data_IF_948685751822
#
_entry.id   IF_948685751822
#
_cell.length_a   1.000
_cell.length_b   1.000
_cell.length_c   1.000
_cell.angle_alpha   90.00
_cell.angle_beta   90.00
_cell.angle_gamma   90.00
#
_symmetry.space_group_name_H-M   'P 1'
#
loop_
_entity.id
_entity.type
_entity.pdbx_description
1 polymer ?
#
# COMPACT_ATOMS: atom_id res chain seq x y z
N UNK A 1 3.82 -2.72 21.27
CA UNK A 1 4.48 -2.15 20.74
C UNK A 1 4.97 -1.18 19.71
N UNK A 2 4.29 -2.17 18.65
CA UNK A 2 4.55 -1.53 16.76
C UNK A 2 3.57 -0.33 16.86
N UNK A 3 1.63 -0.71 17.56
CA UNK A 3 0.74 0.38 17.65
C UNK A 3 0.99 1.58 17.98
N UNK A 4 1.90 1.62 19.13
CA UNK A 4 2.27 2.75 19.81
C UNK A 4 3.20 3.60 18.77
N UNK A 5 4.07 3.30 18.71
CA UNK A 5 5.09 4.50 17.68
C UNK A 5 4.60 4.36 16.36
N UNK A 6 3.44 3.93 15.83
CA UNK A 6 2.91 4.05 14.03
C UNK A 6 1.78 5.66 14.49
N UNK A 7 1.41 5.31 15.50
CA UNK A 7 0.10 6.05 16.03
C UNK A 7 0.47 7.99 16.50
N UNK A 8 1.62 6.90 17.03
CA UNK A 8 2.57 8.40 17.93
C UNK A 8 3.05 9.11 16.82
N UNK A 9 3.71 8.97 15.75
CA UNK A 9 4.48 8.86 14.29
C UNK A 9 3.76 10.11 13.29
N UNK A 10 2.14 9.32 13.61
CA UNK A 10 1.24 10.06 12.62
C UNK A 10 1.37 11.15 12.46
N UNK A 11 2.52 11.95 12.65
CA UNK A 11 2.80 13.82 12.30
C UNK A 11 2.60 13.97 10.74
N UNK A 12 2.27 14.94 10.22
CA UNK A 12 2.13 15.25 8.74
C UNK A 12 4.06 15.77 8.49
N UNK A 13 4.72 14.76 9.05
CA UNK A 13 5.90 15.52 8.63
C UNK A 13 6.63 15.56 7.20
N UNK A 14 6.06 16.88 6.82
CA UNK A 14 6.11 16.98 5.49
C UNK A 14 8.06 17.23 5.29
N UNK A 15 9.07 15.89 5.05
CA UNK A 15 9.96 15.65 5.05
C UNK A 15 10.34 16.43 3.40
N UNK A 16 10.92 17.20 3.60
CA UNK A 16 11.72 17.38 2.01
C UNK A 16 13.12 16.77 2.06
N UNK A 17 12.79 15.31 0.63
CA UNK A 17 13.57 15.38 0.05
C UNK A 17 14.78 16.05 -0.84
N UNK A 18 15.65 16.55 -0.27
CA UNK A 18 16.55 17.08 -1.55
C UNK A 18 16.47 16.37 -2.57
N UNK A 19 16.46 16.67 -3.82
CA UNK A 19 17.11 15.86 -5.19
C UNK A 19 18.17 17.16 -5.78
N UNK A 20 19.10 16.71 -6.08
CA UNK A 20 20.06 17.08 -6.78
C UNK A 20 19.97 18.84 -7.49
N UNK A 21 21.07 19.36 -7.70
CA UNK A 21 21.11 20.56 -8.49
C UNK A 21 20.15 21.03 -9.98
N UNK A 22 19.22 21.73 -9.54
CA UNK A 22 18.15 21.47 -10.46
C UNK A 22 16.70 20.47 -10.49
N UNK A 23 16.74 20.00 -9.98
CA UNK A 23 15.05 19.69 -9.40
C UNK A 23 14.52 19.91 -8.40
N UNK A 24 13.55 19.92 -8.88
CA UNK A 24 12.54 20.75 -7.70
C UNK A 24 12.23 19.81 -6.67
N UNK A 25 12.35 20.30 -4.91
CA UNK A 25 12.53 19.26 -4.23
C UNK A 25 10.76 18.55 -3.71
N UNK A 26 10.87 17.49 -3.93
CA UNK A 26 9.83 16.13 -3.69
C UNK A 26 9.25 16.34 -2.41
N UNK A 27 8.19 16.23 -1.70
CA UNK A 27 7.36 16.66 -0.65
C UNK A 27 7.26 15.43 -0.52
N UNK A 28 7.51 14.09 0.94
CA UNK A 28 6.49 13.10 1.12
C UNK A 28 5.25 14.18 2.12
N UNK A 29 3.79 13.46 1.15
CA UNK A 29 3.03 13.70 1.81
C UNK A 29 2.69 12.31 2.85
N UNK A 30 3.14 11.48 2.73
CA UNK A 30 2.44 10.39 3.88
C UNK A 30 3.18 9.01 3.60
N UNK A 31 3.52 8.39 4.61
CA UNK A 31 4.05 6.88 4.21
C UNK A 31 3.36 5.91 5.61
N UNK A 32 3.95 4.70 5.46
CA UNK A 32 3.34 3.36 6.57
C UNK A 32 4.32 2.45 6.08
N UNK A 33 4.70 1.37 6.97
CA UNK A 33 5.72 0.29 7.12
C UNK A 33 4.79 -0.58 7.65
N UNK A 34 4.44 -1.90 7.22
CA UNK A 34 4.15 -2.77 7.91
C UNK A 34 4.98 -4.32 7.87
N UNK A 35 4.99 -4.80 9.15
CA UNK A 35 5.94 -6.38 8.90
C UNK A 35 5.18 -7.24 8.51
N UNK A 36 6.14 -8.40 8.04
CA UNK A 36 5.15 -9.84 7.40
C UNK A 36 6.12 -11.08 7.74
N UNK A 37 6.02 -11.74 7.42
CA UNK A 37 7.22 -13.22 7.43
C UNK A 37 7.93 -13.40 6.27
N UNK A 38 9.10 -12.80 5.99
CA UNK A 38 9.22 -13.24 4.51
C UNK A 38 9.52 -14.43 4.43
N UNK A 39 9.13 -15.60 5.01
CA UNK A 39 9.50 -17.35 4.60
C UNK A 39 8.23 -17.50 4.34
N UNK A 40 7.36 -16.36 4.45
CA UNK A 40 5.27 -17.06 4.30
C UNK A 40 5.69 -17.16 2.80
N UNK A 41 4.52 -18.23 2.30
CA UNK A 41 4.41 -17.89 0.85
C UNK A 41 3.76 -16.34 0.52
N UNK A 42 3.26 -15.56 1.11
CA UNK A 42 2.38 -14.76 0.94
C UNK A 42 3.50 -13.59 0.87
N UNK A 43 4.65 -13.94 1.12
CA UNK A 43 6.27 -12.24 1.01
C UNK A 43 5.94 -12.52 -0.65
N UNK A 44 5.67 -13.45 -1.10
CA UNK A 44 6.02 -13.25 -2.97
C UNK A 44 5.02 -12.21 -3.29
N UNK A 45 3.69 -12.33 -2.87
CA UNK A 45 2.56 -11.58 -3.45
C UNK A 45 2.81 -10.17 -2.90
N UNK A 46 3.07 -10.07 -1.80
CA UNK A 46 3.80 -9.01 -1.01
C UNK A 46 4.71 -8.24 -2.15
N UNK A 47 5.59 -8.75 -2.43
CA UNK A 47 6.69 -8.31 -3.15
C UNK A 47 6.49 -8.10 -4.49
N UNK A 48 5.64 -8.84 -5.21
CA UNK A 48 5.01 -8.30 -6.71
C UNK A 48 4.56 -7.33 -6.81
N UNK A 49 3.19 -6.97 -5.48
CA UNK A 49 2.29 -6.35 -5.37
C UNK A 49 2.43 -4.84 -5.22
N UNK A 50 3.73 -4.65 -4.43
CA UNK A 50 4.36 -3.85 -3.96
C UNK A 50 5.56 -3.02 -5.52
N UNK A 51 6.36 -4.18 -6.18
CA UNK A 51 6.49 -3.53 -7.20
C UNK A 51 5.68 -2.81 -8.51
N UNK A 52 4.66 -3.79 -8.13
CA UNK A 52 3.75 -2.97 -9.39
C UNK A 52 3.16 -1.98 -9.00
N UNK A 53 2.90 -1.62 -7.82
CA UNK A 53 2.71 -0.08 -7.73
C UNK A 53 4.04 1.03 -7.55
N UNK A 54 5.05 0.68 -7.40
CA UNK A 54 6.12 0.89 -7.57
C UNK A 54 6.34 2.28 -8.55
N UNK A 55 6.65 3.52 -8.23
CA UNK A 55 6.84 4.36 -9.06
C UNK A 55 5.71 5.08 -10.30
N UNK A 56 4.42 4.42 -9.60
CA UNK A 56 3.03 5.13 -10.45
C UNK A 56 2.81 6.13 -10.10
N UNK A 57 2.88 7.36 -11.21
CA UNK A 57 3.16 8.57 -11.10
C UNK A 57 1.07 8.81 -11.99
N UNK A 58 0.56 9.90 -10.62
CA UNK A 58 -0.72 10.29 -11.21
C UNK A 58 -0.77 11.82 -10.82
N UNK A 59 -1.16 11.62 -11.86
CA UNK A 59 -1.68 13.53 -12.15
C UNK A 59 -2.25 14.22 -11.53
N UNK A 60 -2.29 15.58 -11.42
CA UNK A 60 -3.39 16.31 -10.69
C UNK A 60 -4.72 16.08 -11.25
N UNK A 61 -5.66 15.33 -10.40
CA UNK A 61 -7.28 15.05 -10.62
C UNK A 61 -7.27 14.02 -10.90
N UNK A 62 -6.13 13.26 -11.44
CA UNK A 62 -5.90 11.71 -11.56
C UNK A 62 -6.55 10.60 -11.12
N UNK A 63 -7.43 9.58 -10.72
CA UNK A 63 -8.12 8.58 -9.39
C UNK A 63 -6.80 7.53 -9.90
N UNK A 64 -6.17 7.27 -8.88
CA UNK A 64 -5.49 5.79 -9.08
C UNK A 64 -6.45 4.40 -8.53
N UNK A 65 -6.30 3.47 -9.06
CA UNK A 65 -6.90 2.09 -8.67
C UNK A 65 -5.86 1.15 -8.08
N UNK A 66 -5.73 0.27 -7.58
CA UNK A 66 -4.75 -0.59 -7.08
C UNK A 66 -5.07 -1.60 -7.70
N UNK A 67 -6.56 -2.38 -8.03
CA UNK A 67 -6.81 -3.62 -8.53
C UNK A 67 -6.38 -2.82 -9.98
N UNK A 68 -6.35 -2.12 -11.08
CA UNK A 68 -5.87 -2.14 -12.32
C UNK A 68 -4.78 -2.22 -11.96
N UNK A 69 -3.65 -1.41 -11.28
CA UNK A 69 -2.52 -1.37 -11.01
C UNK A 69 -1.54 -2.96 -10.69
N UNK A 70 -2.92 -3.92 -9.92
CA UNK A 70 -1.53 -5.46 -9.70
C UNK A 70 -2.44 -6.36 -10.55
N UNK A 71 -3.59 -6.23 -11.77
CA UNK A 71 -4.12 -7.05 -11.95
C UNK A 71 -3.09 -7.15 -13.27
N UNK A 72 -3.39 -8.29 -14.09
CA UNK A 72 -3.79 -9.37 -13.39
C UNK A 72 -3.14 -10.51 -12.54
N UNK A 73 -3.90 -10.95 -11.56
CA UNK A 73 -3.24 -11.97 -10.49
C UNK A 73 -3.01 -13.30 -11.04
N UNK A 74 -2.34 -13.83 -11.67
CA UNK A 74 -1.78 -14.49 -12.33
C UNK A 74 -0.28 -15.20 -12.03
N UNK A 75 -0.20 -16.47 -11.95
CA UNK A 75 0.96 -17.12 -11.85
C UNK A 75 2.15 -16.65 -12.85
N UNK A 76 1.41 -16.41 -14.57
CA UNK A 76 2.21 -15.50 -15.59
C UNK A 76 2.80 -14.24 -14.67
N UNK A 77 1.99 -13.43 -14.02
CA UNK A 77 2.70 -12.48 -13.50
C UNK A 77 3.49 -12.04 -12.11
N UNK A 78 3.70 -13.40 -11.46
CA UNK A 78 4.27 -13.79 -10.67
C UNK A 78 4.64 -14.15 -9.41
N UNK A 79 2.58 -14.07 -9.37
CA UNK A 79 1.77 -14.23 -8.19
C UNK A 79 2.27 -15.59 -7.70
N UNK A 80 1.62 -15.89 -5.98
CA UNK A 80 1.64 -17.26 -6.31
C UNK A 80 0.10 -18.00 -5.23
N UNK A 81 0.29 -19.02 -4.37
CA UNK A 81 -0.50 -19.40 -4.05
C UNK A 81 -0.50 -19.42 -2.49
N UNK A 82 -1.41 -18.81 -1.66
CA UNK A 82 -1.08 -18.14 -0.34
C UNK A 82 -2.36 -18.36 0.69
N UNK A 83 -2.56 -17.98 1.86
CA UNK A 83 -3.47 -18.44 2.52
C UNK A 83 -4.56 -16.49 2.24
N UNK A 84 -5.47 -17.22 2.32
CA UNK A 84 -6.36 -16.28 2.57
C UNK A 84 -8.07 -16.29 3.07
N UNK A 85 -8.32 -15.71 3.57
CA UNK A 85 -10.16 -15.46 4.20
C UNK A 85 -11.03 -15.45 2.75
N UNK A 86 -11.74 -16.73 3.05
CA UNK A 86 -13.25 -16.25 2.05
C UNK A 86 -14.40 -16.41 2.82
N UNK A 87 -15.25 -15.51 3.26
CA UNK A 87 -16.09 -15.46 4.05
C UNK A 87 -16.41 -16.01 5.62
N UNK A 88 -15.07 -15.64 5.93
CA UNK A 88 -14.55 -15.71 7.40
C UNK A 88 -13.91 -16.52 7.42
N UNK A 89 -13.62 -17.65 6.50
CA UNK A 89 -12.42 -18.91 6.60
C UNK A 89 -11.65 -19.21 5.68
N UNK A 90 -10.76 -20.30 6.45
CA UNK A 90 -9.15 -19.82 5.96
C UNK A 90 -9.11 -20.73 4.95
N UNK A 91 -9.07 -20.33 3.72
CA UNK A 91 -8.96 -20.80 1.86
C UNK A 91 -6.87 -21.23 1.75
N UNK A 92 -6.86 -21.11 0.24
CA UNK A 92 -5.90 -20.29 -0.19
C UNK A 92 -6.23 -20.38 -1.74
N UNK A 93 -5.37 -19.22 -1.64
CA UNK A 93 -5.69 -18.30 -3.72
C UNK A 93 -4.64 -17.74 -4.38
N UNK A 94 -4.37 -17.40 -5.68
CA UNK A 94 -3.23 -16.70 -5.92
C UNK A 94 -3.17 -15.29 -5.90
N UNK A 95 -2.46 -14.78 -5.09
CA UNK A 95 -2.56 -13.36 -4.76
C UNK A 95 -2.14 -12.99 -2.90
N UNK A 96 -2.40 -14.34 -2.19
CA UNK A 96 -2.85 -14.17 -0.69
C UNK A 96 -2.15 -13.14 -0.27
N UNK A 97 -2.24 -12.01 1.04
CA UNK A 97 -0.72 -11.38 1.49
C UNK A 97 -0.99 -9.96 0.43
N UNK A 98 -1.61 -9.71 -0.99
CA UNK A 98 -1.85 -8.15 -1.50
C UNK A 98 -2.51 -7.64 -1.09
N UNK A 99 -3.72 -7.51 0.23
CA UNK A 99 -4.15 -7.01 1.30
C UNK A 99 -3.01 -5.68 2.15
N UNK A 100 -2.25 -6.79 2.17
CA UNK A 100 -1.33 -5.92 3.15
C UNK A 100 -0.67 -4.66 2.69
N UNK A 101 -0.75 -5.09 1.43
CA UNK A 101 0.58 -3.58 0.69
C UNK A 101 -1.27 -2.64 0.43
N UNK A 102 -2.38 -3.13 -0.24
CA UNK A 102 -3.18 -2.23 0.05
C UNK A 102 -3.85 -1.53 1.53
N UNK A 103 -3.23 -2.22 2.34
CA UNK A 103 -3.71 -1.64 3.44
C UNK A 103 -2.60 -0.83 4.33
N UNK A 104 -1.32 -0.91 3.67
CA UNK A 104 0.02 -0.06 4.44
C UNK A 104 -0.20 1.39 3.09
N UNK A 105 -0.56 1.46 2.11
CA UNK A 105 -1.01 2.03 0.95
C UNK A 105 -1.95 2.97 1.91
N UNK A 106 -2.89 2.48 2.20
CA UNK A 106 -4.33 3.12 3.16
C UNK A 106 -3.71 3.94 4.33
N UNK A 107 -2.88 3.32 4.81
CA UNK A 107 -2.34 3.97 6.34
C UNK A 107 -1.55 5.02 5.77
N UNK A 108 -0.63 4.83 5.04
CA UNK A 108 -0.05 5.95 4.43
C UNK A 108 -1.09 7.16 3.91
N UNK A 109 -1.90 7.20 3.29
CA UNK A 109 -2.89 8.04 2.59
C UNK A 109 -3.45 9.14 3.77
N UNK A 110 -4.03 7.74 5.05
CA UNK A 110 -4.32 8.35 5.99
C UNK A 110 -3.47 9.45 6.83
N UNK A 111 -1.90 8.99 6.89
CA UNK A 111 -1.23 9.99 7.31
C UNK A 111 -0.95 10.95 6.94
N UNK A 112 -1.02 11.12 5.80
CA UNK A 112 -1.18 12.26 4.64
C UNK A 112 -2.01 13.08 4.47
N UNK A 113 -3.16 12.62 5.06
CA UNK A 113 -4.76 13.35 4.81
C UNK A 113 -5.44 13.51 3.94
N UNK A 114 -4.68 12.19 3.07
CA UNK A 114 -5.40 12.11 1.18
C UNK A 114 -6.76 11.01 1.64
N UNK A 115 -7.93 11.49 1.28
CA UNK A 115 -9.00 10.83 1.14
C UNK A 115 -9.19 9.61 0.23
N UNK A 116 -9.83 8.41 0.47
CA UNK A 116 -9.86 7.16 -0.38
C UNK A 116 -11.21 7.49 -1.40
N UNK A 117 -11.62 7.65 -1.99
CA UNK A 117 -12.75 7.51 -2.81
C UNK A 117 -13.50 6.18 -3.01
N UNK A 118 -12.62 5.15 -3.03
CA UNK A 118 -12.77 3.84 -2.60
C UNK A 118 -12.35 2.80 -1.81
N UNK A 119 -12.88 2.74 -0.46
CA UNK A 119 -12.32 1.66 0.46
C UNK A 119 -12.79 0.75 0.99
N UNK A 120 -12.89 -0.90 1.45
CA UNK A 120 -13.22 -1.12 2.66
C UNK A 120 -12.68 -2.18 3.59
N UNK A 121 -12.83 -1.81 4.61
CA UNK A 121 -12.63 -2.56 5.82
C UNK A 121 -12.25 -4.15 5.71
N UNK A 122 -11.21 -4.72 6.50
CA UNK A 122 -11.36 -6.09 6.54
C UNK A 122 -12.85 -6.28 7.84
N UNK A 123 -13.38 -7.50 7.76
CA UNK A 123 -14.21 -8.10 8.51
C UNK A 123 -13.94 -8.67 9.54
N UNK A 124 -12.51 -8.75 9.46
CA UNK A 124 -11.84 -9.72 10.85
C UNK A 124 -10.50 -8.31 11.04
N UNK A 125 -10.34 -7.62 12.38
CA UNK A 125 -8.91 -7.27 12.55
C UNK A 125 -7.70 -8.06 11.71
N UNK A 126 -6.64 -7.50 11.43
CA UNK A 126 -5.86 -7.61 10.53
C UNK A 126 -4.21 -7.57 12.14
N UNK A 127 -3.25 -8.10 11.77
CA UNK A 127 -2.18 -8.03 12.51
C UNK A 127 -1.26 -7.33 12.56
N UNK A 128 -1.03 -6.52 11.57
CA UNK A 128 -0.20 -6.06 10.88
C UNK A 128 -0.28 -4.02 10.98
N UNK A 129 -1.58 -3.94 11.57
CA UNK A 129 -1.84 -2.27 11.50
C UNK A 129 -2.97 -2.17 12.34
N UNK A 130 -3.23 -1.46 13.36
CA UNK A 130 -4.69 -1.04 13.97
C UNK A 130 -5.63 -0.66 13.06
N UNK A 131 -6.64 -1.06 14.20
CA UNK A 131 -8.24 -1.34 13.41
C UNK A 131 -8.56 0.32 12.82
N UNK A 132 -9.16 -0.17 11.95
CA UNK A 132 -9.92 0.98 10.69
C UNK A 132 -8.07 1.76 10.07
N UNK A 133 -7.12 0.66 9.75
CA UNK A 133 -6.16 1.53 9.06
C UNK A 133 -6.14 0.73 7.80
N UNK A 134 -7.02 -0.45 7.78
CA UNK A 134 -6.60 -1.41 6.67
C UNK A 134 -7.77 -0.94 5.34
N UNK A 135 -7.16 -1.86 4.64
CA UNK A 135 -7.89 -1.92 3.24
C UNK A 135 -8.03 -3.02 2.60
N UNK A 136 -9.15 -3.81 2.00
CA UNK A 136 -9.17 -4.70 1.49
C UNK A 136 -9.70 -4.69 0.21
N UNK A 137 -8.52 -5.42 -0.66
CA UNK A 137 -8.89 -5.35 -2.14
C UNK A 137 -9.71 -6.81 -2.70
N UNK A 138 -10.54 -7.36 -3.70
CA UNK A 138 -11.07 -8.86 -3.81
C UNK A 138 -11.71 -8.68 -5.21
N UNK A 139 -11.06 -9.70 -6.23
CA UNK A 139 -11.65 -9.30 -7.48
C UNK A 139 -11.67 -8.28 -8.20
N UNK A 140 -12.96 -7.75 -8.55
CA UNK A 140 -13.15 -6.74 -9.31
C UNK A 140 -14.07 -5.71 -8.80
N UNK A 141 -14.40 -6.21 -7.20
CA UNK A 141 -15.63 -5.39 -6.75
C UNK A 141 -15.04 -4.64 -5.69
N UNK A 142 -13.91 -4.96 -5.12
CA UNK A 142 -13.36 -4.34 -3.57
C UNK A 142 -12.00 -3.61 -4.29
N UNK A 143 -11.72 -2.47 -4.19
CA UNK A 143 -10.47 -1.68 -4.61
C UNK A 143 -10.49 -0.94 -3.65
N UNK A 144 -9.16 -0.53 -3.71
CA UNK A 144 -8.59 0.69 -2.78
C UNK A 144 -8.22 1.79 -3.99
N UNK A 145 -9.22 3.31 -4.32
CA UNK A 145 -8.84 4.23 -5.09
C UNK A 145 -8.64 5.34 -4.51
N UNK A 146 -7.98 6.24 -4.99
CA UNK A 146 -7.96 7.90 -4.37
C UNK A 146 -7.70 8.83 -5.42
N UNK A 147 -7.74 10.08 -5.43
CA UNK A 147 -7.83 10.81 -6.46
C UNK A 147 -6.08 11.92 -5.84
N UNK A 148 -5.75 12.19 -7.17
CA UNK A 148 -4.08 13.20 -6.70
C UNK A 148 -5.08 14.65 -5.93
N UNK A 149 -5.32 14.70 -5.28
CA UNK A 149 -5.66 16.43 -5.29
C UNK A 149 -4.79 17.30 -4.70
N UNK A 150 -3.02 16.99 -5.23
CA UNK A 150 -2.39 17.95 -5.78
C UNK A 150 -2.39 19.23 -6.54
N UNK A 151 -1.69 19.70 -7.17
CA UNK A 151 -1.71 20.69 -8.45
C UNK A 151 -0.36 20.15 -9.50
N UNK A 152 0.53 19.31 -8.31
CA UNK A 152 1.44 19.03 -9.24
C UNK A 152 1.57 17.02 -9.23
N UNK A 153 2.04 16.18 -9.73
CA UNK A 153 1.83 14.86 -9.58
C UNK A 153 2.47 14.35 -8.76
N UNK A 154 2.13 12.81 -8.44
CA UNK A 154 2.06 12.19 -6.84
C UNK A 154 2.42 11.22 -7.48
N UNK A 155 3.80 10.90 -6.60
CA UNK A 155 4.23 9.34 -7.19
C UNK A 155 4.36 8.87 -6.23
N UNK A 156 3.85 7.10 -6.45
CA UNK A 156 3.54 6.29 -5.44
C UNK A 156 5.11 5.56 -4.74
N UNK A 157 6.46 5.73 -3.98
CA UNK A 157 7.29 4.81 -3.46
C UNK A 157 6.52 3.39 -2.73
N UNK A 158 6.70 2.37 -3.53
CA UNK A 158 6.54 1.26 -2.59
C UNK A 158 7.59 -0.02 -3.01
N UNK A 159 7.92 -0.33 -1.44
CA UNK A 159 9.49 -0.91 -1.19
C UNK A 159 9.08 -2.58 -0.02
N UNK A 160 8.97 -4.01 -0.71
CA UNK A 160 9.39 -4.75 -0.03
C UNK A 160 10.70 -5.22 0.73
N UNK A 161 10.66 -5.16 1.52
CA UNK A 161 12.50 -5.69 1.85
C UNK A 161 11.83 -7.48 2.45
N UNK A 162 12.63 -8.33 1.67
CA UNK A 162 12.35 -9.82 1.84
C UNK A 162 12.79 -10.39 3.28
N UNK A 163 14.43 -9.66 2.98
CA UNK A 163 15.60 -9.24 4.18
C UNK A 163 14.95 -9.17 5.92
N UNK A 164 14.20 -8.27 5.49
CA UNK A 164 13.54 -7.74 6.95
C UNK A 164 12.39 -8.08 7.16
N UNK A 165 11.40 -8.60 6.52
CA UNK A 165 10.40 -8.62 6.25
C UNK A 165 9.04 -7.37 6.54
N UNK A 166 9.45 -6.38 5.54
CA UNK A 166 8.75 -4.85 5.95
C UNK A 166 8.42 -4.88 4.37
N UNK A 167 7.14 -4.15 4.19
CA UNK A 167 7.08 -3.14 3.50
C UNK A 167 6.58 -1.98 3.37
N UNK A 168 7.07 -0.78 2.41
CA UNK A 168 6.50 0.24 3.18
C UNK A 168 6.08 1.23 1.57
N UNK A 169 4.91 2.12 2.07
CA UNK A 169 4.44 2.92 0.89
C UNK A 169 5.11 4.48 1.43
N UNK A 170 5.04 5.09 0.23
CA UNK A 170 5.44 6.58 0.20
C UNK A 170 4.66 7.00 -0.60
N UNK A 171 3.98 8.48 0.11
CA UNK A 171 3.15 9.19 -1.42
C UNK A 171 3.68 10.49 -1.45
N UNK A 172 4.78 10.61 -2.64
CA UNK A 172 5.71 11.99 -2.56
C UNK A 172 5.28 12.78 -4.09
N UNK A 173 4.63 13.84 -3.20
CA UNK A 173 4.31 14.86 -4.36
C UNK A 173 5.41 15.64 -5.12
N UNK A 174 5.34 15.98 -6.53
CA UNK A 174 6.73 15.84 -7.32
C UNK A 174 6.84 17.53 -7.58
#
# INVERSE_FOLDING_TARGET
HYAANGAAEGRNATTLISAGEGAQAAIVRGSCTTKFDPRASRATNIAVSASRINGVVIQPGEEFSFNKTILPRTAANGYVEAPIYVSGKHSTGTGGGICQVSSTMYSAMLNGGIPATERHPHSLPVPYLPEGRDATIAGNYYDLRFVNIYNTPLQISAVADLRTGTVSVTLIQQ
#
